data_IF_634431952997
#
_entry.id   IF_634431952997
#
_cell.length_a   1.000
_cell.length_b   1.000
_cell.length_c   1.000
_cell.angle_alpha   90.00
_cell.angle_beta   90.00
_cell.angle_gamma   90.00
#
_symmetry.space_group_name_H-M   'P 1'
#
loop_
_entity.id
_entity.type
_entity.pdbx_description
1 polymer ?
#
# COMPACT_ATOMS: atom_id res chain seq x y z
N UNK A 1 -4.84 8.00 55.79
CA UNK A 1 -4.52 8.45 54.28
C UNK A 1 -4.08 7.92 53.67
N UNK A 2 -4.94 7.49 52.60
CA UNK A 2 -5.04 6.29 51.49
C UNK A 2 -4.14 7.41 50.64
N UNK A 3 -2.96 6.90 49.77
CA UNK A 3 -2.18 7.23 48.72
C UNK A 3 -2.83 7.19 47.22
N UNK A 4 -3.26 8.23 46.86
CA UNK A 4 -3.94 8.09 45.88
C UNK A 4 -2.87 7.76 44.05
N UNK A 5 -3.07 6.71 44.17
CA UNK A 5 -1.90 6.34 42.84
C UNK A 5 -2.32 7.32 41.76
N UNK A 6 -0.98 7.69 41.69
CA UNK A 6 -1.28 8.59 39.93
C UNK A 6 -1.43 7.68 38.81
N UNK A 7 -2.31 7.20 38.14
CA UNK A 7 -2.20 6.67 37.09
C UNK A 7 -1.82 6.99 35.96
N UNK A 8 -0.32 6.95 35.50
CA UNK A 8 0.25 7.64 34.85
C UNK A 8 -0.68 7.32 33.11
N UNK A 9 -0.54 8.29 31.92
CA UNK A 9 -1.38 7.89 30.93
C UNK A 9 -1.42 6.79 30.39
N UNK A 10 -2.33 5.85 30.20
CA UNK A 10 -2.08 4.39 29.54
C UNK A 10 -1.38 5.15 28.18
N UNK A 11 -0.92 4.50 27.90
CA UNK A 11 0.04 4.48 26.57
C UNK A 11 -1.17 3.72 25.15
N UNK A 12 -1.58 4.65 24.69
CA UNK A 12 -3.05 3.65 23.86
C UNK A 12 -2.02 3.42 22.51
N UNK A 13 -2.53 2.08 22.72
CA UNK A 13 -1.92 0.85 21.58
C UNK A 13 -2.64 1.22 20.43
N UNK A 14 -1.28 1.33 19.68
CA UNK A 14 -1.31 2.23 18.47
C UNK A 14 -0.97 0.63 17.13
N UNK A 15 -1.48 0.79 15.69
CA UNK A 15 -0.90 0.00 15.00
C UNK A 15 -0.71 1.14 13.46
N UNK A 16 0.10 0.29 12.84
CA UNK A 16 0.63 1.34 11.59
C UNK A 16 -0.29 0.63 10.70
N UNK A 17 -0.98 1.59 10.05
CA UNK A 17 -2.08 1.41 9.18
C UNK A 17 -1.81 1.73 7.40
N UNK A 18 -2.56 1.16 6.84
CA UNK A 18 -2.94 2.07 5.35
C UNK A 18 -3.66 1.09 4.49
N UNK A 19 -4.82 1.98 3.59
CA UNK A 19 -4.90 1.30 2.63
C UNK A 19 -4.25 0.80 1.47
N UNK A 20 -5.07 0.02 0.47
CA UNK A 20 -3.94 -0.60 -0.55
C UNK A 20 -5.09 -1.60 -1.54
N UNK A 21 -4.41 -1.64 -2.69
CA UNK A 21 -5.01 -2.53 -3.63
C UNK A 21 -3.94 -3.82 -3.33
N UNK A 22 -4.32 -4.61 -3.46
CA UNK A 22 -3.43 -6.24 -3.27
C UNK A 22 -3.66 -7.39 -4.57
N UNK A 23 -2.61 -7.61 -4.79
CA UNK A 23 -2.56 -8.33 -6.09
C UNK A 23 -2.80 -9.86 -5.78
N UNK A 24 -3.60 -10.52 -6.29
CA UNK A 24 -3.79 -12.06 -6.24
C UNK A 24 -2.63 -12.81 -6.16
N UNK A 25 -2.65 -14.49 -6.38
CA UNK A 25 -1.30 -14.68 -5.90
C UNK A 25 -0.76 -15.03 -7.99
N UNK A 26 -1.86 -14.79 -9.04
CA UNK A 26 -1.35 -15.04 -10.13
C UNK A 26 -0.81 -13.56 -10.59
N UNK A 27 -1.18 -12.68 -10.52
CA UNK A 27 -0.69 -11.08 -10.47
C UNK A 27 0.43 -10.82 -9.82
N UNK A 28 0.97 -10.93 -8.50
CA UNK A 28 2.07 -11.42 -7.42
C UNK A 28 3.31 -11.82 -8.47
N UNK A 29 3.02 -13.37 -8.56
CA UNK A 29 3.83 -13.76 -9.73
C UNK A 29 4.14 -13.09 -10.67
N UNK A 30 3.69 -12.27 -11.27
CA UNK A 30 4.21 -11.54 -12.78
C UNK A 30 4.79 -10.42 -12.07
N UNK A 31 4.70 -9.78 -10.95
CA UNK A 31 5.29 -8.82 -10.80
C UNK A 31 6.52 -9.54 -9.67
N UNK A 32 6.70 -10.29 -9.70
CA UNK A 32 7.88 -11.27 -8.93
C UNK A 32 8.73 -11.44 -9.64
N UNK A 33 8.23 -12.18 -11.09
CA UNK A 33 9.32 -12.04 -12.17
C UNK A 33 9.89 -10.88 -12.82
N UNK A 34 8.77 -9.44 -12.67
CA UNK A 34 9.11 -8.32 -13.10
C UNK A 34 10.44 -8.19 -11.68
N UNK A 35 10.48 -8.05 -10.61
CA UNK A 35 11.25 -8.05 -9.62
C UNK A 35 12.63 -8.67 -9.34
N UNK A 36 12.42 -10.07 -10.07
CA UNK A 36 13.67 -11.12 -10.48
C UNK A 36 14.81 -10.69 -11.45
N UNK A 37 14.05 -10.97 -12.44
CA UNK A 37 14.55 -9.56 -13.50
C UNK A 37 15.09 -8.36 -13.74
N UNK A 38 14.64 -7.67 -12.82
CA UNK A 38 15.15 -6.06 -12.74
C UNK A 38 16.71 -6.52 -11.70
N UNK A 39 16.33 -7.66 -10.47
CA UNK A 39 17.92 -7.42 -8.96
C UNK A 39 18.86 -7.96 -10.47
N UNK A 40 18.75 -8.90 -11.37
CA UNK A 40 19.69 -9.69 -11.96
C UNK A 40 20.35 -7.88 -12.57
N UNK A 41 19.99 -6.80 -12.78
CA UNK A 41 20.67 -5.94 -13.46
C UNK A 41 20.70 -4.45 -12.55
N UNK A 42 19.75 -4.48 -11.78
CA UNK A 42 19.67 -3.44 -11.07
C UNK A 42 20.28 -3.62 -9.13
N UNK A 43 20.29 -4.53 -8.90
CA UNK A 43 20.49 -5.46 -7.83
C UNK A 43 19.74 -4.74 -6.54
N UNK A 44 20.10 -4.49 -5.31
CA UNK A 44 19.38 -3.81 -4.63
C UNK A 44 18.67 -5.13 -3.97
N UNK A 45 17.27 -5.22 -3.10
CA UNK A 45 16.65 -6.14 -2.40
C UNK A 45 15.50 -6.03 -3.23
N UNK A 46 15.26 -7.89 -3.52
CA UNK A 46 13.17 -7.95 -3.48
C UNK A 46 12.29 -7.29 -3.01
N UNK A 47 11.38 -6.88 -3.28
CA UNK A 47 10.53 -6.99 -1.97
C UNK A 47 9.81 -8.32 -2.48
N UNK A 48 9.30 -8.57 -0.67
CA UNK A 48 8.80 -9.74 -0.27
C UNK A 48 7.58 -9.90 -0.83
N UNK A 49 6.84 -11.12 -1.64
CA UNK A 49 5.62 -11.58 -2.08
C UNK A 49 4.87 -11.32 -1.54
N UNK A 50 4.57 -11.32 -0.23
CA UNK A 50 3.20 -10.39 0.62
C UNK A 50 3.40 -9.08 1.36
N UNK A 51 4.45 -8.52 0.58
CA UNK A 51 4.56 -7.33 0.48
C UNK A 51 4.16 -5.97 -0.34
N UNK A 52 3.94 -7.25 -1.66
CA UNK A 52 3.48 -6.54 -3.24
C UNK A 52 2.27 -5.70 -2.73
N UNK A 53 2.12 -4.62 -3.19
CA UNK A 53 0.74 -3.54 -3.31
C UNK A 53 0.93 -2.40 -3.65
N UNK A 54 -0.38 -2.16 -4.17
CA UNK A 54 -0.61 -0.20 -4.47
C UNK A 54 -0.98 0.54 -2.95
N UNK A 55 -0.14 1.44 -2.52
CA UNK A 55 -0.90 2.11 -1.37
C UNK A 55 -1.84 3.06 -2.09
N UNK A 56 -3.59 3.25 -1.03
CA UNK A 56 -4.13 3.66 -1.93
C UNK A 56 -3.91 5.31 -1.01
N UNK A 57 -3.84 4.96 0.62
CA UNK A 57 -3.30 6.21 1.61
C UNK A 57 -2.97 5.76 2.87
N UNK A 58 -1.90 6.15 3.18
CA UNK A 58 -0.93 6.13 4.28
C UNK A 58 -1.19 6.48 5.44
N UNK A 59 -1.78 6.01 6.43
CA UNK A 59 -2.24 6.83 7.94
C UNK A 59 -1.23 6.73 8.81
N UNK A 60 -0.78 5.94 8.99
CA UNK A 60 0.85 5.60 9.66
C UNK A 60 0.02 5.25 11.22
N UNK A 61 0.57 5.82 12.24
CA UNK A 61 -0.10 4.92 13.57
C UNK A 61 -1.40 5.64 13.97
N UNK A 62 -2.14 4.57 14.09
CA UNK A 62 -3.59 4.91 14.39
C UNK A 62 -3.94 4.27 15.79
N UNK A 63 -4.95 4.54 16.71
CA UNK A 63 -5.02 3.99 18.13
C UNK A 63 -6.01 2.69 17.74
N UNK A 64 -5.69 1.56 18.28
CA UNK A 64 -5.93 -0.13 18.10
C UNK A 64 -8.01 0.62 18.15
N UNK A 65 -8.33 1.07 19.53
CA UNK A 65 -9.46 1.46 19.22
C UNK A 65 -10.28 1.90 18.38
N UNK A 66 -9.76 2.65 17.35
CA UNK A 66 -10.36 3.24 15.86
C UNK A 66 -9.99 2.26 14.77
N UNK A 67 -9.90 1.24 15.17
CA UNK A 67 -9.68 0.67 13.79
C UNK A 67 -10.99 0.07 13.13
N UNK A 68 -12.00 -0.13 14.26
CA UNK A 68 -13.16 -0.45 13.54
C UNK A 68 -13.65 0.48 12.87
N UNK A 69 -13.78 2.03 13.50
CA UNK A 69 -14.01 3.04 12.71
C UNK A 69 -13.43 3.18 11.57
N UNK A 70 -12.18 2.65 11.06
CA UNK A 70 -11.56 2.91 9.86
C UNK A 70 -12.27 1.58 9.09
N UNK A 71 -12.70 0.54 9.47
CA UNK A 71 -13.40 -0.34 8.49
C UNK A 71 -14.54 0.09 8.50
N UNK A 72 -15.66 0.44 8.96
CA UNK A 72 -16.83 0.84 8.79
C UNK A 72 -16.64 2.11 7.93
N UNK A 73 -16.20 2.69 8.11
CA UNK A 73 -15.61 3.87 7.11
C UNK A 73 -15.59 3.51 5.67
N UNK A 74 -14.69 2.76 5.46
CA UNK A 74 -14.55 1.70 4.33
C UNK A 74 -15.22 1.06 3.76
N UNK A 75 -16.02 0.09 4.34
CA UNK A 75 -17.30 -0.43 4.11
C UNK A 75 -18.31 0.28 3.45
N UNK A 76 -18.28 1.92 3.49
CA UNK A 76 -19.55 2.85 3.13
C UNK A 76 -18.84 3.58 1.63
N UNK A 77 -17.89 3.32 1.60
CA UNK A 77 -16.88 4.01 0.27
C UNK A 77 -17.79 3.36 -1.11
N UNK A 78 -17.93 1.98 -1.47
CA UNK A 78 -18.17 1.94 -2.57
C UNK A 78 -17.31 1.69 -3.85
N UNK A 79 -17.05 1.34 -4.89
CA UNK A 79 -16.42 1.92 -6.08
C UNK A 79 -16.92 0.92 -6.79
N UNK A 80 -16.28 0.96 -8.30
CA UNK A 80 -16.75 0.20 -9.19
C UNK A 80 -15.13 -0.33 -9.58
N UNK A 81 -15.15 -1.89 -10.13
CA UNK A 81 -14.10 -3.00 -10.45
C UNK A 81 -13.85 -1.70 -12.03
N UNK A 82 -12.51 -1.74 -12.03
CA UNK A 82 -11.36 -1.48 -13.25
C UNK A 82 -10.16 -2.42 -13.33
N UNK A 83 -9.24 -1.73 -14.77
CA UNK A 83 -8.14 -2.74 -14.67
C UNK A 83 -6.59 -1.90 -13.99
N UNK A 84 -5.92 -2.24 -14.01
CA UNK A 84 -4.61 -1.57 -14.73
C UNK A 84 -3.51 -2.44 -15.04
N UNK A 85 -2.86 -1.67 -16.25
CA UNK A 85 -2.17 -1.99 -17.17
C UNK A 85 -0.53 -2.03 -16.79
N UNK A 86 0.71 -2.08 -16.71
CA UNK A 86 1.84 -2.10 -16.34
C UNK A 86 2.56 -2.69 -17.61
N UNK A 87 2.99 -2.23 -18.48
CA UNK A 87 4.41 -2.19 -19.16
C UNK A 87 5.89 -1.70 -19.13
N UNK A 88 5.78 -1.11 -18.00
CA UNK A 88 7.41 -0.51 -17.72
C UNK A 88 7.52 -0.73 -16.46
N UNK A 89 8.95 -0.70 -15.60
CA UNK A 89 9.21 -0.31 -14.56
C UNK A 89 9.76 1.52 -14.64
N UNK A 90 9.42 1.95 -13.99
CA UNK A 90 10.28 3.08 -13.51
C UNK A 90 10.95 2.95 -11.93
N UNK A 91 11.98 3.96 -11.51
CA UNK A 91 13.08 3.94 -10.77
C UNK A 91 13.27 5.69 -10.02
N UNK A 92 13.17 5.60 -8.83
CA UNK A 92 13.38 6.43 -7.95
C UNK A 92 14.58 7.48 -7.29
N UNK A 93 15.27 7.84 -8.10
CA UNK A 93 17.05 7.31 -7.85
C UNK A 93 17.26 8.19 -6.76
N UNK A 94 16.78 9.15 -5.85
CA UNK A 94 16.72 9.79 -4.43
C UNK A 94 16.56 8.85 -3.33
N UNK A 95 15.90 7.57 -3.19
CA UNK A 95 15.77 6.98 -2.41
C UNK A 95 15.83 5.02 -2.63
N UNK A 96 16.19 5.15 -4.37
CA UNK A 96 16.94 4.12 -4.58
C UNK A 96 15.79 2.71 -4.63
N UNK A 97 14.70 3.39 -5.56
CA UNK A 97 13.40 2.47 -5.07
C UNK A 97 13.43 2.16 -6.77
N UNK A 98 13.18 1.01 -7.36
CA UNK A 98 12.49 0.33 -8.46
C UNK A 98 11.03 0.17 -8.80
N UNK A 99 10.25 0.51 -9.06
CA UNK A 99 8.58 0.24 -8.84
C UNK A 99 8.02 -0.35 -10.36
N UNK A 100 7.11 -0.36 -10.38
CA UNK A 100 6.10 -0.46 -11.39
C UNK A 100 5.10 0.34 -11.18
N UNK A 101 4.37 1.45 -12.08
CA UNK A 101 3.00 2.34 -11.74
C UNK A 101 2.19 1.51 -13.68
N UNK A 102 0.82 1.73 -12.99
CA UNK A 102 -0.10 1.67 -14.16
C UNK A 102 0.48 2.38 -15.27
N UNK A 103 0.81 2.23 -16.49
CA UNK A 103 0.80 3.41 -17.88
C UNK A 103 -0.53 4.20 -17.76
N UNK A 104 -1.43 4.12 -16.99
CA UNK A 104 -2.25 5.30 -17.33
C UNK A 104 -2.88 5.25 -15.36
N UNK A 105 -3.38 6.29 -14.70
CA UNK A 105 -4.05 6.04 -14.00
C UNK A 105 -5.52 6.56 -13.70
N UNK A 106 -6.64 5.40 -14.04
CA UNK A 106 -7.94 5.83 -14.24
C UNK A 106 -8.71 6.06 -13.55
N UNK A 107 -9.42 7.11 -14.24
CA UNK A 107 -10.51 7.87 -13.25
C UNK A 107 -11.29 7.33 -11.75
N UNK A 108 -11.51 6.09 -12.43
CA UNK A 108 -12.70 5.50 -11.14
C UNK A 108 -11.30 5.34 -9.93
N UNK A 109 -10.10 4.52 -10.17
CA UNK A 109 -8.85 4.79 -8.89
C UNK A 109 -8.67 6.32 -8.67
N UNK A 110 -8.82 7.24 -9.16
CA UNK A 110 -8.64 8.53 -8.98
C UNK A 110 -9.89 8.89 -7.86
N UNK A 111 -10.96 8.49 -8.14
CA UNK A 111 -12.06 8.79 -6.95
C UNK A 111 -12.53 7.93 -6.13
N UNK A 112 -11.73 6.61 -6.30
CA UNK A 112 -11.65 5.65 -5.25
C UNK A 112 -10.85 6.12 -4.31
N UNK A 113 -9.34 7.49 -4.01
CA UNK A 113 -8.62 7.57 -3.53
C UNK A 113 -9.09 9.30 -2.83
N UNK A 114 -9.56 9.94 -3.22
CA UNK A 114 -10.40 10.69 -3.17
C UNK A 114 -11.48 11.25 -2.18
N UNK A 115 -12.10 9.83 -2.52
CA UNK A 115 -13.35 9.78 -1.49
C UNK A 115 -12.89 9.15 -0.27
N UNK A 116 -12.02 8.10 -0.25
CA UNK A 116 -11.13 8.04 0.93
C UNK A 116 -10.43 9.26 1.43
N UNK A 117 -9.82 9.55 0.97
CA UNK A 117 -9.19 11.14 1.53
C UNK A 117 -10.26 11.77 2.42
N UNK A 118 -11.18 12.33 1.28
CA UNK A 118 -12.09 13.02 2.31
C UNK A 118 -13.22 12.42 3.08
N UNK A 119 -13.78 10.77 3.27
CA UNK A 119 -13.53 10.12 4.61
C UNK A 119 -13.30 9.76 5.49
N UNK A 120 -12.20 9.90 5.18
CA UNK A 120 -10.51 10.01 6.41
C UNK A 120 -10.84 11.22 7.37
N UNK A 121 -10.50 12.11 6.38
CA UNK A 121 -10.46 13.86 7.14
C UNK A 121 -11.81 14.09 8.17
N UNK A 122 -12.76 13.97 6.95
CA UNK A 122 -14.12 13.78 7.88
C UNK A 122 -14.04 13.44 9.09
N UNK A 123 -14.00 12.10 9.29
CA UNK A 123 -13.16 11.48 10.62
C UNK A 123 -12.34 12.00 11.93
N UNK A 124 -11.63 12.76 11.15
CA UNK A 124 -10.58 12.94 12.02
C UNK A 124 -9.20 11.96 11.80
N UNK A 125 -9.01 11.17 11.03
CA UNK A 125 -7.83 10.59 10.45
C UNK A 125 -6.70 11.35 9.68
N UNK A 126 -5.91 11.21 10.13
CA UNK A 126 -4.32 11.70 9.51
C UNK A 126 -4.02 10.66 8.47
N UNK A 127 -3.53 11.60 7.45
CA UNK A 127 -2.79 10.47 6.27
C UNK A 127 -2.16 11.21 5.76
N UNK A 128 -0.79 10.81 5.12
CA UNK A 128 -0.09 11.79 3.70
C UNK A 128 -0.41 11.63 2.52
N UNK A 129 -0.61 13.37 2.59
CA UNK A 129 -1.23 13.96 1.76
C UNK A 129 -0.72 14.74 0.69
N UNK A 130 0.40 13.79 0.11
CA UNK A 130 1.53 14.12 -0.53
C UNK A 130 0.28 13.49 -2.00
N UNK A 131 0.70 14.06 -3.51
CA UNK A 131 -0.07 13.97 -4.51
C UNK A 131 0.01 12.61 -4.36
N UNK A 132 -1.43 11.77 -5.10
CA UNK A 132 -1.75 10.41 -5.22
C UNK A 132 -0.38 9.93 -6.51
N UNK A 133 -0.01 9.39 -6.13
CA UNK A 133 1.11 8.61 -7.86
C UNK A 133 1.01 7.20 -7.44
N UNK A 134 -0.07 6.09 -8.02
CA UNK A 134 -0.16 4.55 -7.55
C UNK A 134 1.01 4.11 -8.27
N UNK A 135 1.85 3.66 -7.16
CA UNK A 135 2.92 2.74 -7.70
C UNK A 135 3.09 1.28 -6.86
N UNK A 136 3.93 0.36 -7.27
CA UNK A 136 4.09 -1.11 -6.58
C UNK A 136 5.67 -1.09 -6.05
N UNK A 137 6.57 -0.88 -5.03
CA UNK A 137 7.28 -1.39 -5.21
C UNK A 137 8.14 -2.74 -5.02
N UNK A 138 8.88 -2.72 -6.33
CA UNK A 138 9.65 -3.85 -6.89
C UNK A 138 11.10 -4.36 -5.80
N UNK A 139 12.06 -3.27 -5.93
CA UNK A 139 13.33 -3.34 -5.58
C UNK A 139 13.52 -2.40 -4.68
N UNK A 140 14.34 -2.49 -3.27
CA UNK A 140 14.77 -1.45 -2.18
C UNK A 140 16.17 -1.61 -2.36
N UNK A 141 17.14 -0.36 -2.42
CA UNK A 141 18.27 -0.11 -2.44
C UNK A 141 18.95 -1.05 -3.65
N UNK A 142 17.85 -0.49 -4.92
CA UNK A 142 18.72 -0.46 -6.23
C UNK A 142 19.83 0.19 -6.39
N UNK A 143 20.73 -0.65 -7.12
CA UNK A 143 22.39 0.18 -7.64
C UNK A 143 22.13 1.11 -9.03
N UNK A 144 21.21 0.65 -9.82
CA UNK A 144 21.18 1.12 -11.15
C UNK A 144 19.81 1.47 -11.28
N UNK A 145 19.30 2.27 -12.50
CA UNK A 145 17.98 2.23 -13.07
C UNK A 145 17.87 1.21 -14.00
N UNK A 146 16.58 0.73 -13.72
CA UNK A 146 15.92 -0.33 -14.86
C UNK A 146 16.22 0.05 -16.35
N UNK A 147 17.09 -0.94 -17.25
CA UNK A 147 17.13 -1.15 -18.44
C UNK A 147 16.07 -0.95 -19.50
N UNK A 148 15.88 0.36 -20.26
CA UNK A 148 14.70 0.50 -21.22
C UNK A 148 14.70 -0.62 -21.84
N UNK A 149 14.19 -1.92 -21.67
CA UNK A 149 13.60 -3.24 -22.37
C UNK A 149 12.10 -3.01 -22.24
N UNK A 150 11.29 -3.71 -23.03
CA UNK A 150 10.18 -3.85 -22.80
C UNK A 150 10.14 -5.07 -21.42
N UNK A 151 9.26 -5.51 -20.85
CA UNK A 151 9.09 -6.41 -19.80
C UNK A 151 7.63 -6.65 -20.57
N UNK A 152 7.42 -7.92 -20.30
CA UNK A 152 5.73 -8.62 -20.45
C UNK A 152 5.00 -7.73 -19.51
N UNK A 153 3.91 -7.50 -20.32
CA UNK A 153 3.06 -7.01 -19.46
C UNK A 153 1.99 -7.61 -18.71
N UNK A 154 1.82 -7.00 -17.81
CA UNK A 154 0.80 -7.17 -16.49
C UNK A 154 -0.49 -6.35 -16.71
N UNK A 155 -1.97 -6.91 -16.54
CA UNK A 155 -2.81 -6.75 -16.55
C UNK A 155 -3.33 -7.45 -14.83
N UNK A 156 -4.14 -6.26 -14.24
CA UNK A 156 -4.76 -6.48 -12.91
C UNK A 156 -5.99 -5.87 -12.47
N UNK A 157 -7.12 -6.83 -12.97
CA UNK A 157 -8.21 -6.76 -12.67
C UNK A 157 -8.41 -6.10 -11.22
N UNK A 158 -8.76 -5.18 -10.65
CA UNK A 158 -8.95 -4.54 -9.22
C UNK A 158 -10.23 -5.02 -9.17
N UNK A 159 -10.71 -5.70 -7.84
CA UNK A 159 -12.08 -6.44 -7.48
C UNK A 159 -12.57 -5.86 -6.19
N UNK A 160 -11.32 -5.79 -5.14
CA UNK A 160 -11.63 -5.21 -3.88
C UNK A 160 -9.94 -4.32 -3.50
N UNK A 161 -10.27 -3.49 -2.51
CA UNK A 161 -9.47 -2.94 -1.33
C UNK A 161 -9.12 -3.50 -0.79
N UNK A 162 -7.69 -3.26 0.83
CA UNK A 162 -7.69 -3.80 2.10
C UNK A 162 -7.36 -2.91 2.91
N UNK A 163 -7.59 -2.84 3.98
CA UNK A 163 -6.88 -2.24 5.10
C UNK A 163 -5.57 -2.71 5.68
N UNK A 164 -4.13 -2.67 5.93
CA UNK A 164 -3.21 -3.27 6.37
C UNK A 164 -2.70 -2.70 7.74
N UNK A 165 -2.24 -3.61 8.22
CA UNK A 165 -1.49 -3.36 9.02
C UNK A 165 -0.08 -3.65 8.76
N UNK A 166 0.93 -2.68 9.22
CA UNK A 166 2.50 -3.22 9.58
C UNK A 166 2.53 -3.73 10.75
N UNK A 167 3.47 -4.86 10.92
CA UNK A 167 3.79 -5.66 12.32
C UNK A 167 5.73 -5.30 11.87
N UNK A 168 6.45 -4.06 12.44
CA UNK A 168 7.65 -4.55 12.54
C UNK A 168 8.64 -5.83 13.30
N UNK A 169 8.86 -6.71 12.15
CA UNK A 169 10.07 -7.43 12.74
C UNK A 169 11.10 -7.46 12.49
N UNK A 170 12.48 -8.58 13.39
CA UNK A 170 13.65 -7.99 13.32
C UNK A 170 13.99 -8.61 11.69
N UNK A 171 13.30 -9.03 10.93
CA UNK A 171 13.63 -9.19 9.72
C UNK A 171 12.66 -8.18 8.56
N UNK A 172 12.76 -6.88 8.97
CA UNK A 172 11.54 -5.92 8.41
C UNK A 172 10.43 -6.09 8.79
N UNK A 173 9.51 -5.25 8.18
CA UNK A 173 8.22 -5.06 8.33
C UNK A 173 7.38 -6.34 7.36
N UNK A 174 6.26 -6.67 8.18
CA UNK A 174 5.44 -7.63 7.83
C UNK A 174 4.16 -6.68 7.79
N UNK A 175 3.39 -7.49 6.62
CA UNK A 175 2.37 -7.02 6.32
C UNK A 175 1.01 -7.78 6.44
N UNK A 176 -0.12 -7.68 7.60
CA UNK A 176 -1.31 -8.30 7.94
C UNK A 176 -2.96 -7.59 6.95
N UNK A 177 -3.63 -8.27 6.09
CA UNK A 177 -4.63 -7.55 5.92
C UNK A 177 -5.24 -7.59 6.89
N UNK A 178 -6.35 -6.81 7.14
CA UNK A 178 -7.45 -6.43 8.69
C UNK A 178 -8.89 -6.21 8.33
N UNK A 179 -8.89 -6.10 6.81
CA UNK A 179 -9.85 -5.61 6.69
C UNK A 179 -10.04 -5.99 4.94
N UNK A 180 -10.89 -5.85 4.10
CA UNK A 180 -11.58 -6.01 2.62
C UNK A 180 -12.78 -5.54 2.43
N UNK A 181 -12.93 -5.06 1.07
CA UNK A 181 -13.90 -4.18 1.01
C UNK A 181 -14.13 -4.39 -0.79
N UNK A 182 -14.89 -5.11 -1.18
CA UNK A 182 -14.82 -5.59 -2.93
C UNK A 182 -15.50 -4.34 -3.47
N UNK A 183 -15.29 -4.28 -4.92
CA UNK A 183 -15.89 -3.10 -6.04
C UNK A 183 -16.38 -4.13 -6.57
N UNK A 184 -17.66 -3.26 -7.16
CA UNK A 184 -18.92 -3.46 -7.66
C UNK A 184 -19.45 -2.83 -8.92
#
# INVERSE_FOLDING_TARGET
>A
MPQIGKQGPESLATARVFFALWPDEGVREQFMQWAKLLHQTCGGSITRPGNLHITLAFLGNVAVSRLDELKLLAAKLGGSVFNLNFAAPGYWRHNRIAWAAPDETPQVLSDLVKKLECSLQTAGFSFDERPYAPHLTLLRKARWDPPARPLKNINWAIKEYVLVRSNWMESGSEYEVIGRWPLS
#
